data_IF_416195762924
#
_entry.id   IF_416195762924
#
_cell.length_a   1.000
_cell.length_b   1.000
_cell.length_c   1.000
_cell.angle_alpha   90.00
_cell.angle_beta   90.00
_cell.angle_gamma   90.00
#
_symmetry.space_group_name_H-M   'P 1'
#
loop_
_entity.id
_entity.type
_entity.pdbx_description
1 polymer ?
#
# COMPACT_ATOMS: atom_id res chain seq x y z
N UNK A 1 4.30 16.88 3.54
CA UNK A 1 3.18 16.42 2.68
C UNK A 1 3.62 15.76 1.76
N UNK A 2 3.29 14.39 1.26
CA UNK A 2 3.64 13.30 0.52
C UNK A 2 2.80 13.15 -0.26
N UNK A 3 3.75 12.65 -1.69
CA UNK A 3 2.16 12.07 -2.86
C UNK A 3 3.04 11.32 -3.23
N UNK A 4 2.15 10.13 -3.80
CA UNK A 4 2.04 8.83 -4.44
C UNK A 4 1.18 8.71 -5.73
N UNK A 5 2.06 8.69 -6.86
CA UNK A 5 1.66 8.16 -8.11
C UNK A 5 1.02 6.58 -7.90
N UNK A 6 0.33 5.75 -8.54
CA UNK A 6 0.44 4.48 -9.02
C UNK A 6 -1.05 4.04 -8.98
N UNK A 7 -1.38 2.78 -9.64
CA UNK A 7 -2.36 1.97 -9.61
C UNK A 7 -3.11 1.49 -8.77
N UNK A 8 -4.52 1.94 -8.49
CA UNK A 8 -4.88 1.23 -7.39
C UNK A 8 -5.35 -0.32 -8.00
N UNK A 9 -5.41 -0.56 -6.68
CA UNK A 9 -4.85 -2.31 -6.32
C UNK A 9 -6.49 -2.72 -7.36
N UNK A 10 -7.74 -2.38 -6.47
CA UNK A 10 -9.10 -2.90 -6.95
C UNK A 10 -9.08 -2.71 -8.39
N UNK A 11 -9.59 -1.92 -8.96
CA UNK A 11 -9.86 -1.45 -9.94
C UNK A 11 -8.82 -1.10 -10.98
N UNK A 12 -7.53 -0.88 -10.81
CA UNK A 12 -6.81 -0.77 -11.93
C UNK A 12 -6.44 1.01 -12.22
N UNK A 13 -7.22 1.94 -11.38
CA UNK A 13 -7.38 3.22 -12.54
C UNK A 13 -6.05 3.80 -11.49
N UNK A 14 -5.29 5.17 -12.28
CA UNK A 14 -4.10 5.78 -12.16
C UNK A 14 -4.98 6.53 -10.65
N UNK A 15 -4.03 6.83 -9.85
CA UNK A 15 -4.44 7.48 -8.82
C UNK A 15 -3.83 8.19 -8.28
N UNK A 16 -3.86 9.32 -7.44
CA UNK A 16 -2.62 10.29 -6.58
C UNK A 16 -3.39 10.16 -5.54
N UNK A 17 -2.10 9.70 -4.40
CA UNK A 17 -2.31 9.57 -2.83
C UNK A 17 -1.93 11.00 -2.57
N UNK A 18 -2.80 11.86 -1.28
CA UNK A 18 -2.11 12.51 -0.73
C UNK A 18 -1.69 12.77 0.72
N UNK A 19 -0.47 12.34 1.34
CA UNK A 19 -0.40 11.81 2.91
C UNK A 19 0.37 13.78 3.24
N UNK A 20 -0.66 13.74 4.85
CA UNK A 20 -0.34 14.85 5.73
C UNK A 20 -0.02 14.33 7.12
N UNK A 21 1.04 14.28 7.54
CA UNK A 21 0.79 13.87 8.82
C UNK A 21 0.88 12.50 9.30
N UNK A 22 1.52 11.65 7.94
CA UNK A 22 1.00 9.85 8.86
C UNK A 22 -0.55 9.60 8.19
N UNK A 23 -1.05 10.81 7.67
CA UNK A 23 -2.89 10.44 7.77
C UNK A 23 -3.11 10.78 5.86
N UNK A 24 -3.69 9.68 5.39
CA UNK A 24 -4.33 9.98 3.96
C UNK A 24 -5.32 10.99 3.87
N UNK A 25 -4.50 12.07 3.11
CA UNK A 25 -5.49 13.06 3.08
C UNK A 25 -6.77 13.14 2.08
N UNK A 26 -6.30 13.14 1.17
CA UNK A 26 -6.69 12.49 -0.40
C UNK A 26 -6.16 11.21 -1.57
N UNK A 27 -7.24 11.11 -2.24
CA UNK A 27 -6.91 10.10 -3.20
C UNK A 27 -7.83 10.57 -4.45
N UNK A 28 -7.29 10.41 -5.79
CA UNK A 28 -7.92 11.57 -6.34
C UNK A 28 -7.20 10.83 -8.12
N UNK A 29 -8.30 10.63 -8.65
CA UNK A 29 -7.92 10.19 -10.46
C UNK A 29 -7.16 11.26 -10.83
N UNK A 30 -5.90 10.42 -11.50
CA UNK A 30 -4.73 11.11 -12.85
C UNK A 30 -5.48 10.38 -13.99
N UNK A 31 -5.36 11.23 -14.93
CA UNK A 31 -5.44 10.52 -16.27
C UNK A 31 -4.19 10.91 -17.43
N UNK A 32 -3.50 10.85 -16.18
CA UNK A 32 -2.07 11.15 -17.31
C UNK A 32 -0.92 9.98 -17.60
N UNK A 33 -1.46 9.44 -18.74
CA UNK A 33 -0.52 8.31 -19.77
C UNK A 33 0.72 8.26 -19.81
N UNK A 34 1.25 9.47 -18.82
CA UNK A 34 2.92 9.77 -18.90
C UNK A 34 3.92 8.85 -18.11
N UNK A 35 2.76 8.03 -16.75
CA UNK A 35 3.40 7.08 -16.04
C UNK A 35 3.77 5.94 -17.09
N UNK A 36 4.87 5.23 -17.24
CA UNK A 36 5.38 4.27 -17.70
C UNK A 36 5.25 3.27 -16.53
N UNK A 37 4.62 2.29 -16.95
CA UNK A 37 4.70 0.94 -15.65
C UNK A 37 4.68 1.53 -13.66
N UNK A 38 3.15 1.84 -14.05
CA UNK A 38 3.19 2.93 -12.47
C UNK A 38 2.90 1.33 -11.46
N UNK A 39 3.41 1.53 -10.75
CA UNK A 39 3.18 0.39 -9.30
C UNK A 39 2.09 0.67 -8.47
N UNK A 40 1.90 -0.67 -8.57
CA UNK A 40 0.02 -0.89 -7.67
C UNK A 40 0.43 -0.63 -6.49
N UNK A 41 -1.04 0.27 -5.79
CA UNK A 41 -0.69 0.74 -4.55
C UNK A 41 -2.02 -0.13 -4.10
N UNK A 42 -2.00 -0.74 -2.54
CA UNK A 42 -2.84 -1.18 -1.99
C UNK A 42 -2.72 -0.50 -0.24
N UNK A 43 -3.66 -0.91 0.39
CA UNK A 43 -3.09 -0.80 1.98
C UNK A 43 -2.17 -1.38 2.17
N UNK A 44 -1.46 -1.53 3.06
CA UNK A 44 -0.73 -2.23 3.71
C UNK A 44 -0.88 -3.37 4.18
N UNK A 45 -0.81 -4.64 3.78
CA UNK A 45 -1.47 -6.16 4.06
C UNK A 45 -1.01 -6.20 6.41
N UNK A 46 -2.01 -6.94 6.68
CA UNK A 46 -2.12 -7.46 8.27
C UNK A 46 -1.81 -8.60 8.37
N UNK A 47 -1.26 -9.32 9.06
CA UNK A 47 -1.02 -10.86 9.05
C UNK A 47 -1.44 -10.76 10.75
N UNK A 48 -2.98 -11.24 10.73
CA UNK A 48 -3.52 -11.94 11.96
C UNK A 48 -3.21 -12.71 12.74
N UNK A 49 -2.51 -13.39 11.97
CA UNK A 49 -1.77 -15.03 12.48
C UNK A 49 -0.44 -15.27 12.38
N UNK A 50 0.40 -14.42 13.09
CA UNK A 50 2.06 -14.52 13.22
C UNK A 50 1.97 -16.12 14.13
N UNK A 51 1.90 -17.22 14.00
CA UNK A 51 2.44 -18.52 14.51
C UNK A 51 4.10 -18.44 14.41
N UNK A 52 4.46 -17.61 13.65
CA UNK A 52 5.86 -17.69 13.33
C UNK A 52 6.14 -16.71 12.25
N UNK A 53 7.77 -16.18 12.15
CA UNK A 53 8.07 -15.22 11.27
C UNK A 53 9.53 -15.91 11.45
N UNK A 54 10.29 -16.02 9.83
CA UNK A 54 11.66 -15.95 9.71
C UNK A 54 12.63 -17.42 10.55
N UNK A 55 11.56 -17.77 10.62
CA UNK A 55 12.06 -19.74 10.89
C UNK A 55 12.28 -19.41 13.06
N UNK A 56 11.68 -18.55 13.32
CA UNK A 56 11.05 -18.63 14.98
C UNK A 56 10.01 -19.32 15.12
N UNK A 57 9.29 -20.18 15.71
CA UNK A 57 8.09 -20.43 16.13
C UNK A 57 7.69 -19.58 17.78
N UNK A 58 6.60 -19.40 17.43
CA UNK A 58 6.13 -18.53 19.06
C UNK A 58 5.22 -19.79 19.34
N UNK A 59 5.34 -21.17 19.34
CA UNK A 59 4.53 -21.94 20.01
C UNK A 59 5.53 -22.86 20.86
N UNK A 60 7.02 -23.27 20.72
CA UNK A 60 7.72 -23.80 21.61
C UNK A 60 8.48 -22.90 22.76
N UNK A 61 8.06 -21.96 22.76
CA UNK A 61 8.20 -20.93 24.60
C UNK A 61 7.33 -21.63 25.60
N UNK A 62 7.53 -23.08 25.81
CA UNK A 62 7.10 -23.68 27.14
C UNK A 62 8.33 -24.15 27.23
#
# INVERSE_FOLDING_TARGET
MDTYIGKHYANGQLICITVLDGVIHSIVPVSDEAVINPVWIAPGLVDLQINGYAGIDMNQAS
#
